data_IF_170831015113
#
_entry.id   IF_170831015113
#
_cell.length_a   1.000
_cell.length_b   1.000
_cell.length_c   1.000
_cell.angle_alpha   90.00
_cell.angle_beta   90.00
_cell.angle_gamma   90.00
#
_symmetry.space_group_name_H-M   'P 1'
#
loop_
_entity.id
_entity.type
_entity.pdbx_description
1 polymer ?
#
# COMPACT_ATOMS: atom_id res chain seq x y z
N UNK A 1 -12.67 19.73 4.90
CA UNK A 1 -12.62 18.87 6.40
C UNK A 1 -13.40 17.51 6.23
N UNK A 2 -12.75 16.23 5.82
CA UNK A 2 -13.95 15.16 5.69
C UNK A 2 -14.31 15.10 7.26
N UNK A 3 -15.57 14.73 7.07
CA UNK A 3 -16.07 14.64 8.81
C UNK A 3 -16.68 12.78 8.71
N UNK A 4 -16.10 12.35 10.18
CA UNK A 4 -16.30 11.52 10.17
C UNK A 4 -17.80 10.66 9.86
N UNK A 5 -18.86 11.48 10.24
CA UNK A 5 -20.43 11.05 10.69
C UNK A 5 -20.68 10.89 9.07
N UNK A 6 -20.51 11.74 7.91
CA UNK A 6 -20.73 11.69 6.95
C UNK A 6 -19.62 10.75 5.64
N UNK A 7 -18.23 10.31 6.28
CA UNK A 7 -17.63 9.08 6.11
C UNK A 7 -17.97 7.96 5.98
N UNK A 8 -18.84 7.84 7.57
CA UNK A 8 -19.13 6.51 8.08
C UNK A 8 -21.03 6.32 7.21
N UNK A 9 -21.65 6.98 7.01
CA UNK A 9 -22.70 6.81 6.29
C UNK A 9 -22.61 6.34 4.58
N UNK A 10 -21.40 7.29 4.45
CA UNK A 10 -21.23 7.09 2.72
C UNK A 10 -20.40 5.22 2.67
N UNK A 11 -20.02 4.75 3.97
CA UNK A 11 -19.24 3.65 3.75
C UNK A 11 -20.46 2.49 4.24
N UNK A 12 -21.66 2.91 5.02
CA UNK A 12 -22.29 1.75 5.43
C UNK A 12 -23.26 2.02 3.57
N UNK A 13 -23.39 3.15 3.27
CA UNK A 13 -24.46 3.21 1.85
C UNK A 13 -23.23 1.99 0.35
N UNK A 14 -22.23 2.21 0.56
CA UNK A 14 -21.17 1.27 -0.11
C UNK A 14 -21.32 0.10 0.15
N UNK A 15 -21.32 -0.62 1.08
CA UNK A 15 -21.46 -2.19 1.82
C UNK A 15 -23.01 -2.12 1.44
N UNK A 16 -23.85 -1.51 1.47
CA UNK A 16 -25.20 -1.80 0.83
C UNK A 16 -25.39 -2.34 -0.74
N UNK A 17 -24.50 -1.01 -1.19
CA UNK A 17 -24.73 -1.15 -2.64
C UNK A 17 -23.66 -1.61 -3.57
N UNK A 18 -22.40 -1.58 -3.16
CA UNK A 18 -21.44 -2.35 -3.89
C UNK A 18 -20.61 -1.51 -4.43
N UNK A 19 -21.33 -0.33 -5.00
CA UNK A 19 -20.91 0.71 -5.63
C UNK A 19 -20.17 2.15 -5.22
N UNK A 20 -19.04 2.59 -5.20
CA UNK A 20 -18.20 3.74 -5.03
C UNK A 20 -19.35 4.89 -5.37
N UNK A 21 -19.81 5.79 -4.38
CA UNK A 21 -20.24 7.26 -4.54
C UNK A 21 -18.71 8.04 -5.06
N UNK A 22 -19.52 8.99 -6.14
CA UNK A 22 -18.32 9.93 -6.12
C UNK A 22 -17.87 10.76 -4.84
N UNK A 23 -19.19 11.07 -3.91
CA UNK A 23 -18.53 12.09 -2.91
C UNK A 23 -17.90 10.85 -2.06
N UNK A 24 -18.04 9.72 -1.96
CA UNK A 24 -17.05 8.59 -0.95
C UNK A 24 -15.55 8.71 -1.48
N UNK A 25 -15.23 8.62 -3.09
CA UNK A 25 -14.26 8.72 -3.71
C UNK A 25 -13.55 9.78 -3.60
N UNK A 26 -13.93 10.84 -3.70
CA UNK A 26 -14.00 12.73 -3.35
C UNK A 26 -12.83 12.44 -1.89
N UNK A 27 -14.17 11.81 -0.86
CA UNK A 27 -13.19 12.03 0.16
C UNK A 27 -12.45 10.83 1.04
N UNK A 28 -12.18 10.05 0.14
CA UNK A 28 -10.73 9.11 -0.13
C UNK A 28 -9.70 9.83 -0.41
N UNK A 29 -9.71 10.22 -1.89
CA UNK A 29 -9.05 11.26 -2.36
C UNK A 29 -8.67 12.45 -1.26
N UNK A 30 -9.37 12.86 -1.04
CA UNK A 30 -8.99 14.16 -0.03
C UNK A 30 -8.15 14.35 1.25
N UNK A 31 -8.44 12.70 1.88
CA UNK A 31 -8.04 12.08 3.14
C UNK A 31 -7.02 11.51 2.73
N UNK A 32 -6.24 10.84 1.20
CA UNK A 32 -4.75 10.47 1.50
C UNK A 32 -4.07 11.26 0.66
N UNK A 33 -4.53 12.61 -0.27
CA UNK A 33 -3.55 14.11 -0.55
C UNK A 33 -3.25 14.47 0.94
N UNK A 34 -4.27 14.59 1.72
CA UNK A 34 -3.76 15.34 2.96
C UNK A 34 -2.49 14.22 3.57
N UNK A 35 -2.65 13.37 4.03
CA UNK A 35 -2.15 12.11 4.29
C UNK A 35 -0.35 12.68 3.60
N UNK A 36 -0.57 12.35 2.33
CA UNK A 36 0.98 12.14 1.68
C UNK A 36 1.58 14.03 1.68
N UNK A 37 0.93 14.83 2.23
CA UNK A 37 1.61 15.92 2.76
C UNK A 37 2.33 15.93 3.76
N UNK A 38 2.52 14.94 5.06
CA UNK A 38 2.86 14.60 6.07
C UNK A 38 4.63 14.25 5.69
N UNK A 39 5.43 15.32 6.10
CA UNK A 39 6.65 15.65 5.91
C UNK A 39 7.47 13.80 5.98
N UNK A 40 6.90 12.76 6.13
CA UNK A 40 7.08 11.41 5.93
C UNK A 40 7.42 11.29 4.16
N UNK A 41 6.41 11.83 3.51
CA UNK A 41 5.54 11.47 2.44
C UNK A 41 5.96 12.46 1.34
N UNK A 42 6.15 13.98 1.77
CA UNK A 42 6.29 15.67 1.14
C UNK A 42 7.23 14.97 -0.36
N UNK A 43 8.24 14.19 0.44
CA UNK A 43 9.18 14.39 -0.63
C UNK A 43 9.95 13.23 -1.71
N UNK A 44 8.42 12.73 -1.78
CA UNK A 44 8.77 11.46 -2.92
C UNK A 44 8.28 12.06 -4.48
N UNK A 45 9.23 11.36 -5.52
CA UNK A 45 8.67 11.65 -6.93
C UNK A 45 7.64 11.17 -7.49
N UNK A 46 6.85 9.80 -6.82
CA UNK A 46 5.72 9.13 -7.36
C UNK A 46 4.49 9.61 -6.12
N UNK A 47 4.99 10.42 -5.61
CA UNK A 47 3.82 11.23 -4.03
C UNK A 47 2.28 10.80 -5.40
N UNK A 48 2.22 10.95 -6.16
CA UNK A 48 0.75 10.94 -6.98
C UNK A 48 -0.05 9.64 -6.92
N UNK A 49 1.30 8.78 -6.96
CA UNK A 49 1.23 7.19 -7.60
C UNK A 49 0.61 6.26 -5.98
N UNK A 50 1.51 7.22 -5.22
CA UNK A 50 0.85 6.18 -3.88
C UNK A 50 -0.06 6.52 -3.02
N UNK A 51 -0.51 7.86 -3.29
CA UNK A 51 -1.81 8.44 -3.49
C UNK A 51 -2.99 7.68 -4.45
N UNK A 52 -3.00 7.92 -5.72
CA UNK A 52 -3.94 6.75 -6.11
C UNK A 52 -4.43 5.26 -5.83
N UNK A 53 -2.58 4.40 -5.72
CA UNK A 53 -2.77 3.13 -5.27
C UNK A 53 -3.45 3.29 -3.34
N UNK A 54 -3.31 4.06 -2.64
CA UNK A 54 -3.68 3.88 -1.49
C UNK A 54 -5.46 3.81 -1.46
N UNK A 55 -6.11 5.16 -2.83
CA UNK A 55 -7.37 5.30 -2.78
C UNK A 55 -8.03 3.80 -3.11
N UNK A 56 -7.31 3.32 -4.15
CA UNK A 56 -7.35 1.95 -4.65
C UNK A 56 -7.77 0.69 -3.58
N UNK A 57 -6.56 1.04 -2.97
CA UNK A 57 -6.41 0.00 -1.62
C UNK A 57 -7.76 0.05 -0.51
N UNK A 58 -7.74 1.36 -0.47
CA UNK A 58 -9.11 1.92 0.88
C UNK A 58 -10.16 1.40 -0.14
N UNK A 59 -10.85 1.33 -1.22
CA UNK A 59 -12.02 1.08 -1.88
C UNK A 59 -11.65 -0.73 -1.88
N UNK A 60 -10.93 -1.27 -2.20
CA UNK A 60 -10.59 -2.46 -2.00
C UNK A 60 -11.35 -3.20 -0.75
N UNK A 61 -10.73 -2.70 0.49
CA UNK A 61 -10.51 -2.91 1.79
C UNK A 61 -11.97 -2.40 2.67
N UNK A 62 -12.57 -1.17 2.10
CA UNK A 62 -13.71 -0.82 2.79
C UNK A 62 -14.77 -2.03 2.72
N UNK A 63 -14.90 -3.14 1.82
CA UNK A 63 -16.02 -4.45 2.39
C UNK A 63 -15.42 -4.87 3.66
N UNK A 64 -14.42 -4.97 4.07
CA UNK A 64 -14.29 -5.66 5.49
C UNK A 64 -14.59 -4.75 6.75
N UNK A 65 -14.83 -3.56 6.56
CA UNK A 65 -15.04 -2.68 8.20
C UNK A 65 -16.47 -2.92 7.99
N UNK A 66 -15.92 -3.10 9.59
CA UNK A 66 -17.96 -3.67 10.11
C UNK A 66 -18.09 -1.75 11.34
N UNK A 67 -19.49 -1.43 10.50
CA UNK A 67 -20.11 -0.17 11.30
C UNK A 67 -20.56 -0.54 12.49
N UNK A 68 -20.62 -2.21 13.30
CA UNK A 68 -21.41 -2.02 14.51
C UNK A 68 -20.05 -2.71 15.82
N UNK A 69 -18.72 -3.07 15.08
CA UNK A 69 -18.12 -2.81 15.71
C UNK A 69 -16.78 -1.63 15.99
N UNK A 70 -16.82 -0.97 14.87
CA UNK A 70 -15.96 0.15 14.82
C UNK A 70 -17.17 1.58 14.63
N UNK A 71 -17.32 2.91 14.88
CA UNK A 71 -18.08 3.70 14.28
C UNK A 71 -16.69 4.61 13.69
N UNK A 72 -15.63 4.83 14.07
CA UNK A 72 -14.36 5.46 13.24
C UNK A 72 -13.63 5.07 12.35
N UNK A 73 -14.72 5.26 11.15
CA UNK A 73 -14.45 4.97 9.20
C UNK A 73 -13.08 5.85 9.40
N UNK A 74 -13.04 7.25 9.75
CA UNK A 74 -11.99 7.74 9.69
C UNK A 74 -10.33 7.13 10.00
N UNK A 75 -10.46 6.53 10.96
CA UNK A 75 -9.42 6.42 11.67
C UNK A 75 -9.08 5.18 10.44
N UNK A 76 -9.95 4.04 10.74
CA UNK A 76 -10.06 2.75 9.93
C UNK A 76 -9.16 3.00 8.21
N UNK A 77 -9.88 3.89 7.47
CA UNK A 77 -9.21 4.57 6.36
C UNK A 77 -7.75 5.19 6.54
N UNK A 78 -7.31 5.90 7.24
CA UNK A 78 -6.26 6.47 7.83
C UNK A 78 -5.14 5.68 7.90
N UNK A 79 -5.48 3.88 8.47
CA UNK A 79 -4.39 3.37 8.60
C UNK A 79 -4.21 2.38 7.60
N UNK A 80 -5.24 2.72 6.67
CA UNK A 80 -5.10 1.22 5.15
C UNK A 80 -4.11 2.37 4.34
N UNK A 81 -4.36 4.05 4.06
CA UNK A 81 -3.85 4.62 3.34
C UNK A 81 -2.04 4.73 3.53
N UNK A 82 -1.97 4.63 5.18
CA UNK A 82 -0.46 4.82 5.94
C UNK A 82 0.44 3.41 5.56
N UNK A 83 -0.53 2.23 5.43
CA UNK A 83 -0.01 0.99 5.03
C UNK A 83 0.16 0.99 3.58
N UNK A 84 -0.58 1.60 2.59
CA UNK A 84 -0.31 1.63 1.31
C UNK A 84 0.71 2.27 0.49
N UNK A 85 0.92 3.34 1.41
CA UNK A 85 2.31 4.30 0.94
C UNK A 85 3.01 3.80 1.50
N UNK A 86 3.43 2.92 2.73
CA UNK A 86 4.74 2.44 3.03
C UNK A 86 4.54 0.99 2.06
N UNK A 87 4.09 0.41 1.56
CA UNK A 87 3.79 -0.90 0.98
C UNK A 87 4.78 -0.02 -0.28
N UNK A 88 3.65 1.02 -1.43
CA UNK A 88 4.61 1.71 -2.64
C UNK A 88 5.75 1.94 -2.08
N UNK A 89 6.39 2.79 -1.35
CA UNK A 89 7.53 3.21 -0.87
C UNK A 89 8.98 1.73 -1.18
N UNK A 90 7.98 0.79 -0.02
CA UNK A 90 9.07 -0.40 -0.30
C UNK A 90 9.43 -1.01 -1.37
N UNK A 91 7.87 -1.45 -2.56
CA UNK A 91 8.10 -1.35 -3.82
C UNK A 91 8.92 -0.64 -4.86
N UNK A 92 8.96 0.96 -4.89
CA UNK A 92 10.12 1.68 -5.32
C UNK A 92 11.64 1.58 -4.72
N UNK A 93 11.62 1.59 -3.49
CA UNK A 93 13.16 1.18 -2.91
C UNK A 93 13.62 -0.14 -3.79
N UNK A 94 12.86 -1.14 -4.23
CA UNK A 94 13.00 -2.35 -4.51
C UNK A 94 13.71 -2.30 -6.17
N UNK A 95 12.73 -1.77 -7.02
CA UNK A 95 12.67 -0.83 -8.26
C UNK A 95 14.02 0.07 -8.48
N UNK A 96 14.88 0.43 -7.95
CA UNK A 96 15.38 1.45 -7.51
C UNK A 96 16.48 0.65 -7.55
N UNK A 97 16.67 -0.76 -6.60
CA UNK A 97 18.15 -1.48 -6.32
C UNK A 97 17.98 -2.22 -7.45
N UNK A 98 17.03 -2.82 -8.36
CA UNK A 98 17.34 -3.82 -9.44
C UNK A 98 17.74 -3.03 -10.49
N UNK A 99 17.43 -1.59 -10.91
CA UNK A 99 17.74 -0.74 -11.56
C UNK A 99 19.39 -0.24 -11.44
N UNK A 100 19.33 -0.32 -10.54
CA UNK A 100 20.82 0.07 -10.35
C UNK A 100 22.01 -1.24 -10.34
N UNK A 101 21.35 -2.63 -10.32
CA UNK A 101 22.33 -3.45 -10.28
C UNK A 101 22.13 -3.55 -11.87
N UNK A 102 21.12 -3.76 -12.54
CA UNK A 102 21.01 -3.51 -13.95
C UNK A 102 21.88 -2.45 -14.55
N UNK A 103 21.95 -1.53 -14.23
CA UNK A 103 22.82 -0.50 -14.27
C UNK A 103 24.21 -1.11 -14.68
N UNK A 104 24.75 -1.41 -13.37
CA UNK A 104 26.31 -1.95 -12.99
C UNK A 104 26.89 -2.99 -13.71
N UNK A 105 25.86 -4.31 -13.96
CA UNK A 105 25.75 -5.28 -15.10
C UNK A 105 26.32 -4.48 -16.32
N UNK A 106 25.34 -3.88 -17.13
CA UNK A 106 25.66 -3.43 -17.96
C UNK A 106 27.32 -2.78 -18.61
N UNK A 107 27.79 -2.06 -17.59
CA UNK A 107 28.94 -1.76 -17.37
C UNK A 107 30.06 -2.77 -17.80
N UNK A 108 30.18 -3.86 -16.88
CA UNK A 108 30.59 -5.36 -16.96
C UNK A 108 30.89 -5.61 -18.09
N UNK A 109 32.06 -6.41 -18.11
CA UNK A 109 32.29 -7.07 -19.12
C UNK A 109 31.83 -8.60 -19.59
N UNK A 110 31.86 -9.06 -20.44
CA UNK A 110 31.14 -10.46 -20.86
C UNK A 110 31.02 -11.48 -19.81
N UNK A 111 32.20 -11.65 -19.35
CA UNK A 111 32.65 -12.93 -17.87
C UNK A 111 32.18 -12.30 -16.60
N UNK A 112 32.05 -10.97 -16.41
CA UNK A 112 31.51 -10.10 -15.32
C UNK A 112 30.04 -10.31 -15.38
N UNK A 113 29.69 -9.75 -16.48
CA UNK A 113 27.85 -10.00 -16.59
C UNK A 113 27.22 -11.28 -16.09
N UNK A 114 28.06 -12.38 -16.73
CA UNK A 114 27.53 -14.23 -16.17
C UNK A 114 27.33 -14.29 -14.70
N UNK A 115 28.29 -13.95 -14.05
CA UNK A 115 28.33 -13.63 -12.58
C UNK A 115 27.67 -12.76 -12.03
N UNK A 116 27.17 -11.56 -12.17
CA UNK A 116 26.27 -11.02 -11.87
C UNK A 116 24.94 -11.34 -12.05
N UNK A 117 24.52 -12.16 -13.38
CA UNK A 117 23.45 -12.50 -13.73
C UNK A 117 23.09 -14.07 -12.45
N UNK A 118 24.41 -15.21 -12.06
CA UNK A 118 24.04 -15.66 -11.25
C UNK A 118 23.81 -15.06 -9.62
N UNK A 119 24.33 -14.45 -9.72
CA UNK A 119 24.44 -13.67 -8.13
C UNK A 119 22.49 -12.64 -7.96
N UNK A 120 22.49 -12.42 -9.12
CA UNK A 120 20.92 -11.75 -9.19
C UNK A 120 19.84 -12.82 -8.98
N UNK A 121 20.29 -13.71 -9.63
CA UNK A 121 18.72 -15.23 -9.60
C UNK A 121 18.66 -15.78 -8.42
N UNK A 122 20.06 -15.69 -7.36
CA UNK A 122 19.91 -15.72 -5.69
C UNK A 122 18.80 -14.89 -5.10
N UNK A 123 19.54 -13.31 -5.75
CA UNK A 123 18.95 -12.13 -4.88
C UNK A 123 17.52 -12.70 -5.11
N UNK A 124 17.22 -12.75 -6.33
CA UNK A 124 15.72 -12.28 -6.61
C UNK A 124 14.76 -13.44 -6.09
N UNK A 125 15.56 -14.69 -6.13
CA UNK A 125 14.83 -15.95 -5.41
C UNK A 125 14.54 -15.66 -3.52
N UNK A 126 15.74 -15.28 -2.82
CA UNK A 126 15.92 -14.48 -1.87
C UNK A 126 14.59 -13.90 -1.57
N UNK A 127 14.27 -12.47 -2.55
CA UNK A 127 13.72 -11.41 -2.30
C UNK A 127 12.05 -12.27 -2.28
N UNK A 128 12.05 -12.88 -3.23
CA UNK A 128 10.60 -13.31 -3.50
C UNK A 128 10.26 -14.23 -1.97
N UNK A 129 11.11 -15.19 -1.29
CA UNK A 129 11.18 -15.65 -0.50
C UNK A 129 11.01 -14.48 0.68
N UNK A 130 11.33 -13.59 0.89
CA UNK A 130 10.94 -12.27 1.91
C UNK A 130 9.64 -11.97 1.79
N UNK A 131 9.47 -11.75 0.69
CA UNK A 131 8.19 -11.22 0.33
C UNK A 131 7.07 -12.26 0.56
N UNK A 132 7.23 -13.62 0.52
CA UNK A 132 5.87 -14.46 1.09
C UNK A 132 6.01 -15.23 2.23
N UNK A 133 7.38 -14.42 2.56
CA UNK A 133 7.25 -14.97 4.65
C UNK A 133 6.57 -13.06 4.93
N UNK A 134 6.62 -11.92 4.30
CA UNK A 134 5.99 -10.95 4.61
C UNK A 134 4.37 -10.92 4.29
N UNK A 135 3.91 -11.75 3.10
CA UNK A 135 2.85 -11.73 2.82
C UNK A 135 2.06 -12.99 3.95
N UNK A 136 2.80 -13.97 4.36
CA UNK A 136 2.54 -14.94 5.54
C UNK A 136 2.21 -14.21 6.86
N UNK A 137 3.47 -13.81 7.43
CA UNK A 137 3.04 -12.69 8.66
C UNK A 137 2.21 -12.00 8.64
N UNK A 138 2.12 -11.10 7.56
CA UNK A 138 1.24 -10.20 7.37
C UNK A 138 -0.33 -10.81 7.77
N UNK A 139 -0.71 -12.17 7.18
CA UNK A 139 -1.83 -12.48 7.07
C UNK A 139 -2.08 -13.28 8.52
N UNK A 140 -0.77 -13.63 9.34
CA UNK A 140 -1.27 -13.92 10.69
C UNK A 140 -1.39 -12.89 11.62
N UNK A 141 -0.84 -11.71 11.19
CA UNK A 141 -1.28 -10.41 12.08
C UNK A 141 -2.33 -10.00 12.32
N UNK A 142 -3.20 -10.06 11.07
CA UNK A 142 -4.00 -9.28 10.30
C UNK A 142 -5.22 -10.86 11.12
N UNK A 143 -5.27 -12.11 11.55
CA UNK A 143 -6.02 -13.40 11.63
C UNK A 143 -5.45 -12.82 13.43
N UNK A 144 -4.68 -12.38 13.88
CA UNK A 144 -4.60 -12.38 15.55
C UNK A 144 -5.48 -11.07 16.06
N UNK A 145 -5.59 -9.87 15.21
CA UNK A 145 -6.67 -8.65 15.60
C UNK A 145 -8.05 -8.72 15.33
N UNK A 146 -8.23 -9.72 14.54
CA UNK A 146 -9.43 -10.45 14.54
C UNK A 146 -10.42 -11.35 15.63
N UNK A 147 -9.50 -11.99 16.16
CA UNK A 147 -9.59 -12.90 17.14
C UNK A 147 -9.65 -12.69 18.25
N UNK A 148 -8.67 -11.93 19.14
CA UNK A 148 -8.72 -10.86 20.50
C UNK A 148 -10.19 -10.20 20.63
N UNK A 149 -11.55 -11.34 21.49
CA UNK A 149 -12.48 -10.76 22.29
C UNK A 149 -12.89 -12.20 23.09
#
# INVERSE_FOLDING_TARGET
YVSNAELLEEVKLYKLTGVCSERLGSMLLLIARNYSSKGNFAGYTWRQDMVSNAVYTCIKYLKNFNPEKSTNAFSYITQIIGNAFKLTINDEKKYGHIKNICYQSSLLNPLEKERCYMQKSIDYESIQNKVMDYKETSKKENYLWVNQD
#
